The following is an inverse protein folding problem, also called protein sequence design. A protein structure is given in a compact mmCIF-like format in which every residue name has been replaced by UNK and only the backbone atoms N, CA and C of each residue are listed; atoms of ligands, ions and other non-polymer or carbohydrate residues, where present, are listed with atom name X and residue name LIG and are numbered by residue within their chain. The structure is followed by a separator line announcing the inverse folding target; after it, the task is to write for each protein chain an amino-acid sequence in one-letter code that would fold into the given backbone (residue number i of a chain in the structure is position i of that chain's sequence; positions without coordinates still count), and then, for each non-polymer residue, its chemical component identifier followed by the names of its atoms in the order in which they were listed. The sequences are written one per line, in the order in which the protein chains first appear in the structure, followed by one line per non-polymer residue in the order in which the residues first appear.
data_IF_210468149681
#
_entry.id   IF_210468149681
#
_cell.length_a   1.000
_cell.length_b   1.000
_cell.length_c   1.000
_cell.angle_alpha   90.00
_cell.angle_beta   90.00
_cell.angle_gamma   90.00
#
_symmetry.space_group_name_H-M   'P 1'
#
loop_
_entity.id
_entity.type
_entity.pdbx_description
1 polymer ?
#
# COMPACT_ATOMS: atom_id res chain seq x y z
N UNK A 1 -8.78 7.45 -5.95
CA UNK A 1 -7.06 6.77 -5.36
C UNK A 1 -6.55 7.57 -6.12
N UNK A 2 -5.83 7.60 -7.18
CA UNK A 2 -4.99 8.75 -7.72
C UNK A 2 -4.70 10.26 -6.27
N UNK A 3 -5.46 10.80 -6.86
CA UNK A 3 -5.87 11.85 -5.66
C UNK A 3 -6.22 11.98 -4.48
N UNK A 4 -6.16 10.73 -3.56
CA UNK A 4 -6.11 9.77 -2.28
C UNK A 4 -4.70 9.76 -2.32
N UNK A 5 -3.63 9.09 -3.32
CA UNK A 5 -2.25 8.55 -2.89
C UNK A 5 -1.72 10.36 -2.70
N UNK A 6 -2.05 11.15 -3.62
CA UNK A 6 -1.13 12.53 -3.77
C UNK A 6 -1.33 13.44 -1.99
N UNK A 7 -2.70 13.00 -1.94
CA UNK A 7 -3.31 13.99 -0.48
C UNK A 7 -2.31 13.17 0.23
N UNK A 8 -2.58 11.73 1.04
CA UNK A 8 -1.34 11.09 1.83
C UNK A 8 -0.24 11.27 1.65
N UNK A 9 0.18 11.13 0.61
CA UNK A 9 1.41 11.29 0.50
C UNK A 9 2.19 13.19 1.06
N UNK A 10 1.09 13.93 0.72
CA UNK A 10 0.89 15.66 0.95
C UNK A 10 1.23 15.91 2.72
N UNK A 11 -0.25 14.90 2.88
CA UNK A 11 -0.24 15.41 4.70
C UNK A 11 -0.02 14.19 5.50
N UNK A 12 1.06 13.39 4.89
CA UNK A 12 1.34 12.38 5.78
C UNK A 12 1.60 12.11 7.16
N UNK A 13 1.43 13.24 8.35
CA UNK A 13 1.46 13.62 9.52
C UNK A 13 0.22 13.93 9.98
N UNK A 14 -0.80 14.34 9.44
CA UNK A 14 -1.95 14.66 9.54
C UNK A 14 -2.94 13.39 9.64
N UNK A 15 -3.43 12.51 11.01
CA UNK A 15 -4.56 12.02 11.26
C UNK A 15 -5.77 11.69 10.52
N UNK A 16 -6.34 13.15 10.66
CA UNK A 16 -7.89 13.54 10.30
C UNK A 16 -7.81 13.54 9.16
N UNK A 17 -7.04 13.88 8.52
CA UNK A 17 -6.94 14.16 7.16
C UNK A 17 -6.63 12.79 6.18
N UNK A 18 -6.08 12.07 6.85
CA UNK A 18 -5.95 10.45 6.47
C UNK A 18 -6.84 9.83 6.29
N UNK A 19 -7.53 9.85 7.58
CA UNK A 19 -8.98 9.46 7.74
C UNK A 19 -9.97 9.80 6.63
N UNK A 20 -10.14 10.62 6.09
CA UNK A 20 -11.37 11.47 5.67
C UNK A 20 -10.70 10.63 4.02
N UNK A 21 -9.89 10.75 3.50
CA UNK A 21 -9.14 10.50 2.51
C UNK A 21 -9.15 8.91 2.18
N UNK A 22 -9.45 8.18 3.17
CA UNK A 22 -9.34 6.83 2.67
C UNK A 22 -10.47 6.14 3.05
N UNK A 23 -11.29 7.01 3.16
CA UNK A 23 -13.01 6.73 2.96
C UNK A 23 -13.36 6.89 1.48
N UNK A 24 -14.40 5.81 1.43
CA UNK A 24 -14.58 5.50 -0.22
C UNK A 24 -13.51 5.17 -1.51
N UNK A 25 -12.85 4.76 -1.04
CA UNK A 25 -11.50 4.17 -1.80
C UNK A 25 -11.87 2.91 -2.64
N UNK A 26 -12.93 2.07 -1.99
CA UNK A 26 -13.15 0.55 -2.69
C UNK A 26 -12.41 0.04 -2.21
N UNK A 27 -12.30 -1.55 -2.72
CA UNK A 27 -11.80 -2.79 -2.29
C UNK A 27 -10.02 -2.74 -2.44
N UNK A 28 -9.36 -2.56 -2.05
CA UNK A 28 -7.71 -2.53 -2.35
C UNK A 28 -7.51 -3.88 -3.31
N UNK A 29 -6.48 -3.66 -4.24
CA UNK A 29 -6.22 -4.84 -4.87
C UNK A 29 -5.80 -5.95 -4.06
N UNK A 30 -6.04 -7.08 -4.46
CA UNK A 30 -5.09 -8.46 -3.62
C UNK A 30 -4.24 -8.39 -3.91
N UNK A 31 -3.07 -8.47 -2.81
CA UNK A 31 -1.81 -8.68 -2.11
C UNK A 31 -1.39 -10.30 -2.67
N UNK A 32 -0.16 -10.72 -3.20
CA UNK A 32 0.10 -11.72 -3.43
C UNK A 32 0.81 -12.25 -2.08
N UNK A 33 0.70 -13.67 -1.62
CA UNK A 33 1.45 -14.06 -0.39
C UNK A 33 2.97 -14.47 -0.51
N UNK A 34 4.37 -13.82 -0.23
CA UNK A 34 5.24 -14.11 -0.15
C UNK A 34 5.45 -15.67 -0.06
N UNK A 35 5.33 -16.60 0.38
CA UNK A 35 4.94 -18.16 0.15
C UNK A 35 4.75 -18.46 -1.40
N UNK A 36 3.86 -18.00 -1.69
CA UNK A 36 3.72 -18.12 -3.39
C UNK A 36 4.56 -17.79 -4.52
N UNK A 37 5.21 -16.59 -4.10
CA UNK A 37 5.81 -16.08 -5.20
C UNK A 37 7.33 -16.91 -5.47
N UNK A 38 7.45 -17.44 -6.62
CA UNK A 38 8.92 -17.41 -7.19
C UNK A 38 10.16 -16.93 -6.82
N UNK A 39 11.07 -17.98 -6.18
CA UNK A 39 12.48 -17.32 -5.71
C UNK A 39 12.76 -16.35 -6.71
N UNK A 40 12.70 -16.71 -8.07
CA UNK A 40 13.26 -15.53 -8.90
C UNK A 40 12.67 -14.47 -8.92
N UNK A 41 11.46 -14.38 -8.95
CA UNK A 41 10.52 -13.25 -8.58
C UNK A 41 10.46 -12.85 -7.08
N UNK A 42 11.38 -12.76 -6.19
CA UNK A 42 11.55 -12.29 -4.70
C UNK A 42 12.65 -11.54 -4.92
N UNK A 43 12.14 -9.88 -4.12
CA UNK A 43 13.30 -8.99 -4.00
C UNK A 43 13.94 -9.52 -3.14
N UNK A 44 14.02 -10.26 -2.43
CA UNK A 44 14.62 -10.63 -0.96
C UNK A 44 15.18 -12.49 -1.08
N UNK A 45 16.11 -12.83 -1.01
CA UNK A 45 16.15 -14.06 -0.73
C UNK A 45 16.03 -14.01 0.86
N UNK A 46 15.60 -14.98 1.83
CA UNK A 46 15.83 -15.09 2.95
C UNK A 46 17.34 -15.27 3.80
N UNK A 47 17.93 -14.58 3.72
CA UNK A 47 19.68 -13.92 4.28
C UNK A 47 20.05 -12.63 4.65
N UNK A 48 19.85 -12.68 5.52
CA UNK A 48 20.69 -11.47 5.87
C UNK A 48 22.21 -12.44 6.34
#
# INVERSE_FOLDING_TARGET
RAKAIVAATTYFRDADVLAEISADLGEAMSGIDILTIKPEDRMQDRGW
#
